data_IF_559701957179
#
_entry.id   IF_559701957179
#
_cell.length_a   1.000
_cell.length_b   1.000
_cell.length_c   1.000
_cell.angle_alpha   90.00
_cell.angle_beta   90.00
_cell.angle_gamma   90.00
#
_symmetry.space_group_name_H-M   'P 1'
#
loop_
_entity.id
_entity.type
_entity.pdbx_description
1 polymer ?
#
# COMPACT_ATOMS: atom_id res chain seq x y z
N UNK A 1 12.25 29.69 41.36
CA UNK A 1 13.84 28.57 40.85
C UNK A 1 13.88 27.95 39.56
N UNK A 2 13.72 28.20 38.31
CA UNK A 2 13.68 27.47 36.97
C UNK A 2 13.81 26.38 36.84
N UNK A 3 12.71 25.40 36.66
CA UNK A 3 13.17 23.97 36.53
C UNK A 3 13.76 24.29 34.76
N UNK A 4 14.96 24.40 34.37
CA UNK A 4 15.22 23.28 33.70
C UNK A 4 15.59 22.38 33.33
N UNK A 5 14.60 21.43 33.07
CA UNK A 5 14.32 20.35 32.85
C UNK A 5 15.42 19.61 32.20
N UNK A 6 16.12 18.77 32.37
CA UNK A 6 17.31 17.78 31.42
C UNK A 6 16.68 17.73 30.06
N UNK A 7 17.90 17.67 29.00
CA UNK A 7 17.24 17.72 27.58
C UNK A 7 16.68 16.38 27.66
N UNK A 8 15.24 16.68 27.26
CA UNK A 8 14.52 15.44 26.86
C UNK A 8 15.07 14.48 25.10
N UNK A 9 15.98 13.52 25.79
CA UNK A 9 16.48 12.52 24.48
C UNK A 9 15.55 11.51 24.06
N UNK A 10 13.79 11.48 24.40
CA UNK A 10 13.46 10.26 24.17
C UNK A 10 12.77 10.25 23.12
N UNK A 11 13.51 9.93 22.39
CA UNK A 11 12.69 10.29 20.77
C UNK A 11 11.50 9.03 20.15
N UNK A 12 10.57 9.37 19.76
CA UNK A 12 9.86 8.45 19.12
C UNK A 12 9.87 8.19 17.55
N UNK A 13 10.33 7.01 17.59
CA UNK A 13 10.11 6.61 16.10
C UNK A 13 8.69 6.35 15.66
N UNK A 14 8.67 6.19 14.30
CA UNK A 14 7.56 5.52 13.59
C UNK A 14 7.02 3.81 14.63
N UNK A 15 8.47 3.11 14.30
CA UNK A 15 8.51 1.79 14.41
C UNK A 15 8.35 1.84 15.95
N UNK A 16 8.89 2.70 16.84
CA UNK A 16 8.37 2.89 18.42
C UNK A 16 6.83 2.75 18.56
N UNK A 17 6.56 4.13 17.94
CA UNK A 17 4.86 3.87 18.15
C UNK A 17 4.43 2.94 17.87
N UNK A 18 4.13 2.09 16.70
CA UNK A 18 3.53 1.23 16.14
C UNK A 18 3.87 0.10 16.88
N UNK A 19 5.56 -0.86 17.75
CA UNK A 19 5.59 -1.46 18.54
C UNK A 19 4.74 -1.10 19.77
N UNK A 20 5.07 -0.20 20.69
CA UNK A 20 3.91 0.22 21.96
C UNK A 20 2.70 0.28 21.78
N UNK A 21 1.76 0.50 20.64
CA UNK A 21 0.51 0.46 20.18
C UNK A 21 0.01 -1.46 20.29
N UNK A 22 0.83 -1.76 19.26
CA UNK A 22 0.77 -3.23 18.90
C UNK A 22 0.95 -4.17 20.63
N UNK A 23 1.65 -3.84 21.36
CA UNK A 23 1.36 -4.33 22.87
C UNK A 23 0.32 -3.98 23.35
N UNK A 24 -0.03 -2.96 23.49
CA UNK A 24 -1.35 -2.55 23.69
C UNK A 24 -2.35 -3.10 23.05
N UNK A 25 -2.70 -3.20 22.43
CA UNK A 25 -3.60 -4.07 21.53
C UNK A 25 -3.45 -5.23 21.15
N UNK A 26 -2.70 -6.09 22.28
CA UNK A 26 -2.07 -7.58 22.14
C UNK A 26 -1.65 -8.44 21.14
N UNK A 27 -1.57 -7.56 19.57
CA UNK A 27 -1.48 -7.75 18.58
C UNK A 27 -0.07 -9.14 18.26
N UNK A 28 -0.34 -9.70 17.53
CA UNK A 28 0.44 -10.82 17.06
C UNK A 28 1.58 -10.24 16.13
N UNK A 29 1.78 -9.28 16.41
CA UNK A 29 2.78 -8.66 15.54
C UNK A 29 2.75 -8.10 14.27
N UNK A 30 2.01 -8.95 13.30
CA UNK A 30 2.26 -9.01 11.93
C UNK A 30 1.78 -7.50 11.09
N UNK A 31 0.80 -6.42 11.98
CA UNK A 31 0.50 -5.26 11.57
C UNK A 31 1.99 -4.56 11.82
N UNK A 32 2.44 -4.42 13.22
CA UNK A 32 3.80 -3.70 13.11
C UNK A 32 4.64 -4.19 11.99
N UNK A 33 5.07 -5.56 11.71
CA UNK A 33 5.96 -5.70 10.69
C UNK A 33 5.15 -5.43 9.09
N UNK A 34 3.68 -5.20 9.12
CA UNK A 34 3.32 -5.03 7.46
C UNK A 34 4.00 -3.27 7.41
N UNK A 35 3.58 -2.52 8.78
CA UNK A 35 3.79 -0.83 8.92
C UNK A 35 5.70 -0.46 8.49
N UNK A 36 6.17 -1.63 9.22
CA UNK A 36 7.74 -1.06 8.97
C UNK A 36 8.11 -1.77 7.59
N UNK A 37 7.64 -2.62 6.80
CA UNK A 37 7.74 -2.97 5.35
C UNK A 37 7.10 -1.77 4.67
N UNK A 38 6.26 -1.71 4.56
CA UNK A 38 5.56 -0.03 4.28
C UNK A 38 6.18 1.02 4.46
N UNK A 39 6.76 1.23 5.77
CA UNK A 39 7.91 2.79 5.62
C UNK A 39 8.95 2.74 5.36
N UNK A 40 9.48 0.86 5.00
CA UNK A 40 10.71 0.96 3.96
C UNK A 40 10.68 1.32 2.48
N UNK A 41 9.42 0.67 2.10
CA UNK A 41 9.17 1.11 0.82
C UNK A 41 8.67 2.83 0.54
N UNK A 42 8.61 3.71 1.62
CA UNK A 42 7.85 5.19 1.38
C UNK A 42 9.78 5.61 1.33
N UNK A 43 10.15 4.91 2.07
CA UNK A 43 11.23 5.53 1.95
C UNK A 43 12.47 5.01 0.76
N UNK A 44 12.59 4.14 0.40
CA UNK A 44 13.12 3.99 -0.88
C UNK A 44 12.63 4.85 -2.10
N UNK A 45 11.09 4.99 -2.27
CA UNK A 45 10.26 5.60 -2.67
C UNK A 45 10.77 7.32 -2.85
N UNK A 46 10.55 7.98 -1.42
CA UNK A 46 11.19 9.19 -1.21
C UNK A 46 12.50 9.59 -1.69
N UNK A 47 13.60 8.39 -1.79
CA UNK A 47 14.83 8.62 -2.10
C UNK A 47 14.89 8.78 -3.38
N UNK A 48 14.20 7.84 -4.54
CA UNK A 48 13.85 7.72 -5.88
C UNK A 48 13.31 8.77 -6.09
N UNK A 49 12.18 9.66 -5.92
CA UNK A 49 11.73 10.77 -6.29
C UNK A 49 12.67 11.91 -6.08
N UNK A 50 13.69 11.54 -5.04
CA UNK A 50 14.45 13.23 -4.65
C UNK A 50 15.69 12.96 -5.55
N UNK A 51 15.89 11.70 -6.42
CA UNK A 51 17.01 11.54 -7.20
C UNK A 51 16.84 11.73 -8.46
N UNK A 52 15.46 11.67 -9.11
CA UNK A 52 15.21 11.50 -10.52
C UNK A 52 15.46 12.07 -11.14
N UNK A 53 15.65 13.79 -11.33
CA UNK A 53 16.49 14.32 -11.92
C UNK A 53 17.95 14.19 -12.07
N UNK A 54 18.70 13.54 -11.34
CA UNK A 54 19.68 12.99 -11.15
C UNK A 54 20.34 11.79 -12.22
N UNK A 55 19.48 10.85 -11.62
CA UNK A 55 19.31 9.33 -11.84
C UNK A 55 18.58 9.07 -13.41
N UNK A 56 18.24 10.30 -14.10
CA UNK A 56 17.51 10.25 -15.83
C UNK A 56 16.45 9.13 -15.47
N UNK A 57 15.45 9.12 -14.30
CA UNK A 57 14.29 8.65 -13.64
C UNK A 57 13.54 9.70 -14.44
N UNK A 58 13.31 11.19 -14.17
CA UNK A 58 12.87 12.28 -14.97
C UNK A 58 13.62 12.44 -16.62
N UNK A 59 13.03 10.34 -17.12
CA UNK A 59 12.89 10.74 -18.77
C UNK A 59 13.87 10.86 -19.35
N UNK A 60 15.20 9.77 -18.88
CA UNK A 60 16.15 9.60 -19.96
C UNK A 60 16.61 7.95 -20.23
N UNK A 61 15.61 7.30 -20.36
CA UNK A 61 15.70 5.88 -21.15
C UNK A 61 15.37 6.28 -22.78
N UNK A 62 16.27 6.79 -23.68
CA UNK A 62 16.53 6.97 -25.19
C UNK A 62 14.82 6.28 -25.83
N UNK A 63 13.57 5.83 -25.21
CA UNK A 63 12.66 5.62 -25.55
C UNK A 63 11.29 6.52 -25.04
N UNK A 64 11.31 7.34 -26.01
CA UNK A 64 9.52 8.18 -26.26
C UNK A 64 8.80 7.03 -26.19
N UNK A 65 8.00 6.64 -25.32
CA UNK A 65 7.01 6.05 -25.66
C UNK A 65 6.03 6.42 -26.77
N UNK A 66 5.61 5.87 -27.89
CA UNK A 66 4.77 6.22 -29.33
C UNK A 66 3.85 6.97 -29.09
N UNK A 67 3.36 7.20 -27.55
CA UNK A 67 2.60 7.82 -27.30
C UNK A 67 2.28 9.45 -26.81
N UNK A 68 3.46 9.79 -26.67
CA UNK A 68 3.85 10.83 -26.10
C UNK A 68 3.84 11.62 -24.69
N UNK A 69 3.21 10.52 -23.88
CA UNK A 69 3.23 10.22 -22.31
C UNK A 69 4.53 10.61 -21.62
N UNK A 70 4.47 11.24 -20.44
CA UNK A 70 5.92 11.48 -20.14
C UNK A 70 5.88 9.94 -19.35
N UNK A 71 7.27 9.63 -19.21
CA UNK A 71 7.72 8.29 -18.82
C UNK A 71 7.42 8.01 -17.24
N UNK A 72 6.64 7.00 -17.02
CA UNK A 72 5.59 5.91 -16.03
C UNK A 72 6.96 5.31 -15.03
N UNK A 73 8.11 5.54 -15.32
CA UNK A 73 9.16 5.19 -14.57
C UNK A 73 9.30 4.78 -12.92
N UNK A 74 8.89 6.17 -12.52
CA UNK A 74 8.49 6.55 -11.04
C UNK A 74 6.96 5.43 -10.68
N UNK A 75 6.25 5.49 -11.43
CA UNK A 75 4.94 5.12 -11.02
C UNK A 75 5.24 3.21 -11.17
N UNK A 76 6.08 2.63 -11.56
CA UNK A 76 6.38 1.41 -12.04
C UNK A 76 7.47 1.02 -10.98
N UNK A 77 8.32 1.86 -10.56
CA UNK A 77 9.55 1.71 -9.57
C UNK A 77 8.69 1.93 -8.16
N UNK A 78 7.33 2.78 -7.77
CA UNK A 78 7.03 3.11 -6.45
C UNK A 78 5.96 1.50 -6.35
N UNK A 79 5.38 1.66 -7.81
CA UNK A 79 4.70 -0.10 -7.38
C UNK A 79 5.43 -1.38 -7.00
N UNK A 80 6.55 -1.52 -7.67
CA UNK A 80 7.24 -2.45 -7.31
C UNK A 80 7.75 -2.81 -6.25
N UNK A 81 8.50 -1.43 -5.54
CA UNK A 81 8.63 -1.09 -4.44
C UNK A 81 7.87 -1.68 -3.39
N UNK A 82 6.59 -1.10 -3.69
CA UNK A 82 5.92 -1.37 -2.31
C UNK A 82 5.26 -3.12 -2.55
N UNK A 83 5.05 -3.61 -3.95
CA UNK A 83 4.80 -4.90 -3.78
C UNK A 83 5.84 -6.06 -3.34
N UNK A 84 6.81 -5.39 -3.80
CA UNK A 84 7.92 -6.39 -3.27
C UNK A 84 8.04 -6.47 -1.37
N UNK A 85 8.28 -5.18 -1.20
CA UNK A 85 8.18 -5.11 0.50
C UNK A 85 7.25 -5.30 1.14
N UNK A 86 5.73 -5.41 0.72
CA UNK A 86 4.64 -5.81 1.55
C UNK A 86 4.54 -7.52 1.18
N UNK A 87 4.83 -8.09 -0.03
CA UNK A 87 4.94 -9.67 -0.18
C UNK A 87 6.14 -10.61 1.11
N UNK A 88 7.80 -9.48 0.67
CA UNK A 88 8.39 -10.05 1.82
C UNK A 88 7.78 -10.35 3.16
N UNK A 89 7.19 -9.19 3.74
CA UNK A 89 6.55 -9.12 5.04
C UNK A 89 6.10 -10.54 5.65
N UNK A 90 5.47 -11.10 5.03
CA UNK A 90 4.58 -12.33 5.12
C UNK A 90 3.16 -11.64 6.04
N UNK A 91 2.82 -10.71 6.10
CA UNK A 91 1.68 -10.45 6.57
C UNK A 91 0.21 -9.93 5.64
N UNK A 92 0.60 -10.23 4.58
CA UNK A 92 -0.72 -9.86 3.43
C UNK A 92 -1.14 -10.96 2.59
N UNK A 93 -2.51 -11.00 2.31
CA UNK A 93 -2.93 -11.92 1.20
C UNK A 93 -3.57 -11.23 0.16
N UNK A 94 -4.16 -10.24 0.27
CA UNK A 94 -4.29 -9.87 -1.14
C UNK A 94 -3.76 -8.30 -1.79
N UNK A 95 -3.40 -7.82 -2.43
CA UNK A 95 -2.64 -6.50 -2.99
C UNK A 95 -3.49 -5.53 -3.97
N UNK A 96 -4.31 -4.68 -4.12
CA UNK A 96 -4.53 -3.50 -5.13
C UNK A 96 -3.93 -2.18 -5.12
N UNK A 97 -3.19 -2.34 -6.23
CA UNK A 97 -2.81 -0.88 -6.68
C UNK A 97 -3.45 -0.66 -7.78
N UNK A 98 -3.49 0.88 -7.43
CA UNK A 98 -3.65 1.95 -8.44
C UNK A 98 -2.99 1.43 -10.31
N UNK A 99 -1.78 1.01 -10.10
CA UNK A 99 -1.02 0.47 -11.18
C UNK A 99 -1.51 -0.85 -11.75
N UNK A 100 -2.06 -1.88 -11.10
CA UNK A 100 -2.41 -2.84 -11.45
C UNK A 100 -3.79 -3.27 -11.76
N UNK A 101 -4.10 -3.45 -12.95
CA UNK A 101 -5.41 -3.97 -13.64
C UNK A 101 -6.68 -5.08 -12.59
N UNK A 102 -5.26 -5.80 -11.86
CA UNK A 102 -6.28 -7.18 -11.31
C UNK A 102 -5.34 -7.41 -9.91
N UNK A 103 -6.24 -7.53 -9.23
CA UNK A 103 -5.80 -7.83 -7.36
C UNK A 103 -4.63 -8.80 -7.84
N UNK A 104 -3.19 -8.44 -7.01
CA UNK A 104 -2.47 -9.31 -6.56
C UNK A 104 -2.58 -10.22 -5.40
N UNK A 105 -2.62 -11.76 -6.08
CA UNK A 105 -2.63 -12.60 -4.92
C UNK A 105 -1.74 -13.16 -4.42
N UNK A 106 -1.13 -13.05 -3.07
CA UNK A 106 0.04 -13.48 -2.38
C UNK A 106 0.21 -14.76 -2.04
N UNK A 107 0.91 -15.43 -2.70
CA UNK A 107 1.68 -16.61 -2.76
C UNK A 107 1.54 -17.43 -1.67
N UNK A 108 0.56 -18.99 -1.33
CA UNK A 108 0.56 -19.61 0.46
C UNK A 108 1.43 -19.27 1.11
N UNK A 109 2.57 -19.74 0.87
CA UNK A 109 4.05 -19.21 1.19
C UNK A 109 4.50 -17.78 2.31
N UNK A 110 3.77 -17.18 1.58
CA UNK A 110 4.05 -16.13 1.72
C UNK A 110 2.99 -15.03 2.68
N UNK A 111 1.92 -15.64 2.37
CA UNK A 111 0.36 -15.28 3.07
C UNK A 111 -0.35 -14.97 4.40
N UNK A 112 -0.47 -13.74 4.72
CA UNK A 112 -0.45 -13.66 6.18
C UNK A 112 -2.10 -12.82 5.96
N UNK A 113 -2.60 -11.72 7.43
CA UNK A 113 -4.13 -11.52 7.13
C UNK A 113 -4.41 -10.45 7.11
N UNK A 114 -3.84 -9.48 5.99
CA UNK A 114 -4.04 -8.25 5.47
C UNK A 114 -4.08 -7.80 3.88
N UNK A 115 -5.56 -7.19 3.83
CA UNK A 115 -5.69 -6.52 2.12
C UNK A 115 -5.58 -5.28 2.47
N UNK A 116 -4.59 -4.87 0.95
CA UNK A 116 -3.77 -4.24 1.37
C UNK A 116 -4.14 -3.26 -0.23
N UNK A 117 -4.94 -1.75 -0.01
CA UNK A 117 -5.17 -1.34 -0.89
C UNK A 117 -4.04 0.13 -0.78
N UNK A 118 -3.73 0.31 -2.41
CA UNK A 118 -2.61 1.41 -2.18
C UNK A 118 -2.80 2.31 -3.38
N UNK A 119 -2.54 3.67 -3.25
CA UNK A 119 -1.86 3.81 -4.72
C UNK A 119 -0.14 4.61 -4.51
N UNK A 120 0.26 3.84 -5.45
CA UNK A 120 1.80 3.79 -5.11
C UNK A 120 2.64 5.24 -5.01
N UNK A 121 2.11 6.08 -6.33
CA UNK A 121 2.16 7.06 -6.30
C UNK A 121 1.44 8.67 -6.78
N UNK A 122 0.35 8.85 -5.72
CA UNK A 122 -0.03 10.06 -6.12
C UNK A 122 0.25 11.33 -6.63
N UNK A 123 -0.49 11.73 -7.65
CA UNK A 123 -0.15 13.24 -7.75
C UNK A 123 1.33 13.09 -9.62
N UNK A 124 1.45 11.66 -9.66
CA UNK A 124 2.76 11.49 -10.74
C UNK A 124 3.20 12.28 -11.59
N UNK A 125 1.86 13.32 -12.55
CA UNK A 125 1.64 13.97 -13.43
C UNK A 125 2.80 15.55 -12.68
N UNK A 126 2.63 15.68 -11.74
CA UNK A 126 3.13 16.84 -10.87
C UNK A 126 4.54 16.69 -10.81
N UNK A 127 5.11 15.88 -11.01
CA UNK A 127 6.55 15.30 -10.88
C UNK A 127 7.39 15.97 -11.75
N UNK A 128 7.28 16.87 -12.71
CA UNK A 128 8.10 17.40 -13.43
C UNK A 128 8.33 18.78 -13.14
N UNK A 129 7.09 18.80 -12.52
CA UNK A 129 7.06 20.54 -11.65
C UNK A 129 7.25 20.93 -10.34
N UNK A 130 7.78 19.62 -10.19
CA UNK A 130 8.79 19.46 -8.68
C UNK A 130 7.49 20.01 -7.10
N UNK A 131 6.34 19.73 -7.63
CA UNK A 131 4.90 19.89 -6.58
C UNK A 131 5.28 18.70 -5.57
N UNK A 132 4.07 18.39 -4.90
CA UNK A 132 4.08 17.41 -3.54
C UNK A 132 3.38 16.32 -4.33
N UNK A 133 3.68 15.14 -3.97
CA UNK A 133 3.38 13.87 -4.52
C UNK A 133 3.48 12.88 -3.65
N UNK A 134 3.08 11.82 -3.33
CA UNK A 134 2.70 10.83 -2.11
C UNK A 134 2.51 9.41 -2.34
N UNK A 135 2.22 9.05 -1.49
CA UNK A 135 1.74 7.32 -1.31
C UNK A 135 0.37 7.27 -0.37
N UNK A 136 -0.74 6.57 -1.19
CA UNK A 136 -1.86 6.50 -0.13
C UNK A 136 -1.82 4.99 0.17
N UNK A 137 -2.50 4.85 0.82
CA UNK A 137 -2.19 3.49 1.38
C UNK A 137 -4.02 2.97 2.42
N UNK A 138 -4.31 2.11 2.66
CA UNK A 138 -5.41 1.41 3.52
C UNK A 138 -5.04 0.17 3.25
N UNK A 139 -5.27 -0.40 5.17
CA UNK A 139 -5.11 -2.25 5.72
C UNK A 139 -6.32 -2.04 5.84
N UNK A 140 -7.06 -3.43 5.01
CA UNK A 140 -8.09 -4.35 5.52
C UNK A 140 -7.23 -5.53 6.50
N UNK A 141 -8.42 -6.73 7.31
CA UNK A 141 -8.16 -7.83 7.57
C UNK A 141 -9.29 -8.74 6.48
N UNK A 142 -8.38 -9.74 6.27
CA UNK A 142 -8.82 -10.28 5.40
C UNK A 142 -10.48 -11.10 6.08
N UNK A 143 -10.45 -11.62 7.52
CA UNK A 143 -12.05 -11.61 8.23
C UNK A 143 -12.97 -10.24 7.87
N UNK A 144 -12.68 -9.15 7.98
CA UNK A 144 -13.82 -7.92 7.31
C UNK A 144 -14.03 -8.30 5.98
N UNK A 145 -12.77 -8.26 5.07
CA UNK A 145 -13.77 -8.55 3.71
C UNK A 145 -14.78 -9.72 3.66
N UNK A 146 -14.29 -10.93 4.07
CA UNK A 146 -15.52 -12.09 3.75
C UNK A 146 -16.91 -11.95 4.48
N UNK A 147 -16.80 -10.90 5.90
CA UNK A 147 -17.41 -10.26 6.15
C UNK A 147 -18.61 -9.04 5.05
N UNK A 148 -17.78 -8.06 4.76
CA UNK A 148 -18.56 -7.41 3.27
C UNK A 148 -19.05 -8.03 2.25
N UNK A 149 -18.37 -9.38 1.57
CA UNK A 149 -18.69 -10.10 0.82
C UNK A 149 -20.10 -10.26 1.39
N UNK A 150 -20.22 -11.14 2.43
CA UNK A 150 -21.53 -11.81 2.57
C UNK A 150 -22.48 -10.66 3.21
N UNK A 151 -21.73 -9.77 3.29
CA UNK A 151 -23.54 -8.42 4.14
C UNK A 151 -23.45 -8.07 2.76
N UNK A 152 -22.44 -8.02 1.52
CA UNK A 152 -23.40 -7.32 0.57
C UNK A 152 -23.90 -8.32 -0.50
N UNK A 153 -23.96 -9.36 -0.54
CA UNK A 153 -24.29 -10.39 -0.66
C UNK A 153 -26.00 -10.54 0.10
N UNK A 154 -26.11 -10.35 1.29
CA UNK A 154 -27.34 -10.29 1.81
C UNK A 154 -28.32 -8.71 1.74
N UNK A 155 -27.37 -7.58 1.65
CA UNK A 155 -28.31 -6.43 1.30
C UNK A 155 -28.49 -6.20 -0.13
N UNK A 156 -27.58 -7.34 -1.40
CA UNK A 156 -28.05 -7.53 -2.80
C UNK A 156 -29.41 -7.88 -2.81
N UNK A 157 -29.47 -9.15 -2.29
CA UNK A 157 -30.94 -9.84 -2.14
C UNK A 157 -32.15 -8.71 -1.09
N UNK A 158 -32.08 -7.22 -0.45
CA UNK A 158 -33.02 -6.80 -0.42
C UNK A 158 -32.84 -5.60 -0.99
N UNK A 159 -32.39 -5.22 -1.63
CA UNK A 159 -32.00 -3.84 -2.95
C UNK A 159 -32.93 -4.55 -4.03
N UNK A 160 -33.53 -5.83 -4.69
CA UNK A 160 -33.81 -5.66 -5.82
C UNK A 160 -34.65 -5.14 -6.27
N UNK A 161 -34.97 -3.98 -6.03
CA UNK A 161 -35.97 -3.10 -6.13
C UNK A 161 -35.44 -1.72 -6.93
N UNK A 162 -34.34 -1.12 -6.68
CA UNK A 162 -33.25 -0.24 -7.52
C UNK A 162 -31.72 -0.48 -7.36
N UNK A 163 -31.07 -0.49 -8.58
CA UNK A 163 -29.77 -0.84 -8.68
C UNK A 163 -28.63 -0.03 -8.28
N UNK A 164 -27.61 -1.18 -7.71
CA UNK A 164 -26.39 -0.41 -7.67
C UNK A 164 -25.38 -1.50 -8.27
N UNK A 165 -24.51 -1.62 -8.88
CA UNK A 165 -23.53 -3.08 -9.49
C UNK A 165 -22.54 -3.29 -8.66
N UNK A 166 -22.16 -3.68 -8.15
CA UNK A 166 -20.86 -3.81 -7.45
C UNK A 166 -20.82 -5.37 -8.44
N UNK A 167 -19.78 -5.65 -9.14
CA UNK A 167 -19.32 -6.87 -9.87
C UNK A 167 -19.06 -7.98 -9.13
N UNK A 168 -19.48 -9.01 -8.81
CA UNK A 168 -19.18 -10.00 -7.59
C UNK A 168 -18.28 -10.91 -8.61
N UNK A 169 -16.69 -10.81 -7.47
CA UNK A 169 -15.14 -11.42 -8.28
C UNK A 169 -15.71 -13.00 -7.52
N UNK A 170 -16.50 -13.62 -8.13
CA UNK A 170 -16.89 -14.83 -7.19
C UNK A 170 -16.36 -15.93 -8.01
N UNK A 171 -15.64 -16.25 -9.13
CA UNK A 171 -15.82 -17.63 -9.62
C UNK A 171 -14.18 -18.35 -9.46
N UNK A 172 -13.15 -17.11 -9.35
CA UNK A 172 -12.06 -18.30 -9.66
C UNK A 172 -10.90 -18.18 -8.03
N UNK A 173 -11.42 -18.09 -6.85
CA UNK A 173 -10.77 -17.64 -5.94
C UNK A 173 -10.74 -18.34 -4.61
N UNK A 174 -11.98 -19.43 -4.42
CA UNK A 174 -12.02 -19.87 -3.25
C UNK A 174 -12.14 -21.35 -3.75
N UNK A 175 -11.20 -22.05 -3.98
CA UNK A 175 -11.20 -23.54 -3.87
C UNK A 175 -10.27 -24.03 -2.64
N UNK A 176 -10.91 -24.52 -2.01
CA UNK A 176 -10.11 -25.22 -0.52
C UNK A 176 -9.24 -25.83 -0.76
N UNK A 177 -7.69 -25.38 -1.15
CA UNK A 177 -6.64 -26.34 -0.67
C UNK A 177 -5.91 -26.01 0.62
#
# INVERSE_FOLDING_TARGET
MSDRGAFDTNVVTLTRFVLEEGRKAKGTGELTTLLNSMCTAIKAISSAVRKAGIANLYGIAGSTNVTGDQVKKLDVLSNDLVINMIKSSFTSCVLVSEENEKAIIVEPERRGKYVICFDPLDGSSNIDCLASIGTIFAIYRKAMLSIFTQMSQSIYKRKNSQRIAVHPMEDAMWDPW
#
